data_IF_170642141120
#
_entry.id   IF_170642141120
#
_cell.length_a   1.000
_cell.length_b   1.000
_cell.length_c   1.000
_cell.angle_alpha   90.00
_cell.angle_beta   90.00
_cell.angle_gamma   90.00
#
_symmetry.space_group_name_H-M   'P 1'
#
loop_
_entity.id
_entity.type
_entity.pdbx_description
1 polymer ?
#
# COMPACT_ATOMS: atom_id res chain seq x y z
N UNK A 1 18.36 24.56 13.19
CA UNK A 1 18.23 23.26 12.23
C UNK A 1 19.62 23.12 11.48
N UNK A 2 19.99 21.94 11.78
CA UNK A 2 20.81 21.31 11.16
C UNK A 2 20.66 20.54 9.61
N UNK A 3 21.82 21.61 8.94
CA UNK A 3 21.93 20.87 7.53
C UNK A 3 22.76 19.65 6.97
N UNK A 4 21.59 18.91 6.78
CA UNK A 4 22.11 17.05 6.71
C UNK A 4 21.73 17.53 5.15
N UNK A 5 23.48 17.99 4.37
CA UNK A 5 23.65 17.50 3.40
C UNK A 5 23.88 16.18 2.91
N UNK A 6 22.59 15.55 2.41
CA UNK A 6 22.65 14.77 1.02
C UNK A 6 23.50 15.02 0.00
N UNK A 7 25.00 14.00 0.06
CA UNK A 7 25.85 14.01 -1.12
C UNK A 7 25.13 13.05 -2.45
N UNK A 8 24.39 13.66 -3.05
CA UNK A 8 24.03 13.55 -4.46
C UNK A 8 24.98 12.84 -5.07
N UNK A 9 25.17 11.52 -5.04
CA UNK A 9 25.95 10.89 -6.77
C UNK A 9 24.92 11.20 -7.61
N UNK A 10 25.16 11.69 -8.52
CA UNK A 10 24.36 11.74 -10.58
C UNK A 10 24.84 10.61 -10.62
N UNK A 11 23.91 9.34 -10.53
CA UNK A 11 23.90 8.13 -11.49
C UNK A 11 22.44 8.03 -12.26
N UNK A 12 22.09 8.28 -13.34
CA UNK A 12 21.09 8.54 -14.18
C UNK A 12 20.15 7.39 -14.26
N UNK A 13 21.06 6.05 -13.80
CA UNK A 13 20.18 4.55 -13.88
C UNK A 13 19.77 4.32 -12.42
N UNK A 14 19.66 4.66 -11.39
CA UNK A 14 19.89 4.26 -10.17
C UNK A 14 18.37 4.80 -9.47
N UNK A 15 17.09 5.52 -9.63
CA UNK A 15 16.27 6.02 -9.57
C UNK A 15 15.18 5.16 -8.44
N UNK A 16 15.16 3.77 -8.92
CA UNK A 16 14.78 2.84 -8.09
C UNK A 16 15.62 2.00 -7.20
N UNK A 17 16.53 2.52 -6.75
CA UNK A 17 17.81 2.04 -6.03
C UNK A 17 17.93 3.10 -4.73
N UNK A 18 17.40 4.60 -4.42
CA UNK A 18 17.69 5.49 -3.49
C UNK A 18 15.58 5.36 -3.18
N UNK A 19 15.09 5.43 -3.92
CA UNK A 19 13.78 5.27 -3.22
C UNK A 19 13.30 4.83 -1.77
N UNK A 20 13.58 3.97 -1.70
CA UNK A 20 13.71 3.13 0.30
C UNK A 20 14.06 4.17 1.18
N UNK A 21 15.78 4.26 0.80
CA UNK A 21 16.02 5.31 1.53
C UNK A 21 15.94 6.76 1.91
N UNK A 22 15.32 6.93 0.72
CA UNK A 22 14.86 8.13 0.78
C UNK A 22 13.16 8.70 1.86
N UNK A 23 12.17 8.06 1.42
CA UNK A 23 11.19 8.07 1.37
C UNK A 23 10.28 7.34 2.08
N UNK A 24 11.29 6.25 2.66
CA UNK A 24 10.79 5.07 3.37
C UNK A 24 12.15 4.43 4.95
N UNK A 25 12.71 5.85 4.85
CA UNK A 25 13.91 5.56 6.11
C UNK A 25 13.03 5.73 7.27
N UNK A 26 13.46 5.45 8.41
CA UNK A 26 13.25 5.12 9.76
C UNK A 26 12.92 6.93 10.47
N UNK A 27 13.27 7.65 9.68
CA UNK A 27 13.18 9.31 10.79
C UNK A 27 11.64 9.67 9.80
N UNK A 28 11.28 8.76 8.64
CA UNK A 28 10.30 9.93 7.95
C UNK A 28 9.25 8.78 8.22
N UNK A 29 9.40 7.39 8.03
CA UNK A 29 8.26 6.62 8.40
C UNK A 29 8.72 5.60 9.92
N UNK A 30 8.69 5.79 10.67
CA UNK A 30 9.16 5.11 11.99
C UNK A 30 8.29 3.58 12.05
N UNK A 31 9.31 2.49 12.33
CA UNK A 31 8.31 1.30 12.52
C UNK A 31 7.26 1.26 13.91
N UNK A 32 6.18 0.45 13.58
CA UNK A 32 4.81 0.95 14.05
C UNK A 32 4.25 -0.93 14.07
N UNK A 33 3.53 -0.75 15.04
CA UNK A 33 2.25 -2.06 15.48
C UNK A 33 1.98 -2.13 14.31
N UNK A 34 1.35 -1.29 13.27
CA UNK A 34 0.66 -0.89 12.05
C UNK A 34 0.47 -2.08 11.39
N UNK A 35 1.16 -2.74 10.51
CA UNK A 35 1.62 -3.68 9.53
C UNK A 35 0.82 -4.84 10.36
N UNK A 36 1.16 -5.37 11.58
CA UNK A 36 0.88 -6.30 12.13
C UNK A 36 -0.45 -6.31 12.36
N UNK A 37 -1.48 -5.03 12.70
CA UNK A 37 -2.34 -4.98 13.04
C UNK A 37 -3.50 -5.30 11.85
N UNK A 38 -2.79 -4.72 10.85
CA UNK A 38 -3.22 -5.26 9.18
C UNK A 38 -3.55 -6.13 8.97
N UNK A 39 -2.35 -6.72 8.74
CA UNK A 39 -2.16 -8.52 8.50
C UNK A 39 -3.08 -9.39 9.12
N UNK A 40 -3.59 -8.96 10.15
CA UNK A 40 -4.18 -9.68 10.51
C UNK A 40 -5.69 -9.41 10.11
N UNK A 41 -5.73 -8.20 10.23
CA UNK A 41 -7.61 -7.71 9.94
C UNK A 41 -7.63 -8.15 8.40
N UNK A 42 -6.96 -8.07 7.36
CA UNK A 42 -7.24 -8.68 6.06
C UNK A 42 -7.27 -10.00 5.97
N UNK A 43 -6.23 -10.75 6.73
CA UNK A 43 -6.36 -12.52 6.79
C UNK A 43 -7.23 -13.14 7.61
N UNK A 44 -7.87 -12.30 8.89
CA UNK A 44 -8.28 -12.89 9.67
C UNK A 44 -10.35 -12.22 9.26
N UNK A 45 -9.64 -10.92 9.22
CA UNK A 45 -11.33 -10.52 9.21
C UNK A 45 -11.94 -10.48 8.01
N UNK A 46 -11.06 -10.13 6.93
CA UNK A 46 -11.54 -9.94 5.73
C UNK A 46 -11.71 -10.49 4.57
N UNK A 47 -10.45 -11.59 4.72
CA UNK A 47 -10.14 -13.12 3.87
C UNK A 47 -10.27 -14.31 4.63
N UNK A 48 -10.85 -14.40 5.99
CA UNK A 48 -10.84 -15.36 6.82
C UNK A 48 -9.92 -16.52 6.21
N UNK A 49 -9.30 -16.33 6.53
CA UNK A 49 -7.53 -17.07 5.98
C UNK A 49 -6.55 -17.03 7.51
N UNK A 50 -6.08 -18.28 7.99
CA UNK A 50 -5.40 -18.32 9.24
C UNK A 50 -3.83 -18.65 8.46
N UNK A 51 -3.53 -18.90 7.03
CA UNK A 51 -2.28 -19.30 6.51
C UNK A 51 -2.32 -19.40 5.63
N UNK A 52 -1.18 -20.15 4.70
CA UNK A 52 -1.21 -20.30 3.10
C UNK A 52 -0.12 -19.52 2.46
N UNK A 53 -0.16 -19.74 1.33
CA UNK A 53 1.28 -18.69 0.54
C UNK A 53 0.40 -17.25 0.70
N UNK A 54 1.66 -16.50 0.66
CA UNK A 54 1.15 -14.87 0.77
C UNK A 54 2.42 -14.18 -0.64
N UNK A 55 1.96 -13.73 -1.47
CA UNK A 55 2.79 -12.71 -1.97
C UNK A 55 2.54 -11.01 -2.04
N UNK A 56 4.16 -10.52 -1.26
CA UNK A 56 3.81 -8.90 -1.25
C UNK A 56 4.68 -8.22 -2.54
N UNK A 57 3.71 -8.02 -3.22
CA UNK A 57 4.48 -6.92 -4.62
C UNK A 57 4.51 -5.57 -4.45
N UNK A 58 5.77 -5.40 -4.41
CA UNK A 58 6.22 -3.76 -4.10
C UNK A 58 6.18 -3.57 -2.42
N UNK A 59 7.50 -5.16 -2.19
CA UNK A 59 7.10 -5.13 -0.36
C UNK A 59 8.17 -3.86 0.11
N UNK A 60 9.22 -3.17 -0.34
CA UNK A 60 9.55 -1.93 0.43
C UNK A 60 10.79 -2.82 1.46
N UNK A 61 10.38 -2.94 2.41
CA UNK A 61 11.31 -2.90 3.76
C UNK A 61 10.71 -4.02 4.49
N UNK A 62 9.85 -4.48 3.83
CA UNK A 62 9.52 -6.37 4.05
C UNK A 62 8.70 -6.05 5.35
N UNK A 63 7.67 -4.62 5.86
CA UNK A 63 6.91 -4.86 7.10
C UNK A 63 5.89 -5.87 7.10
N UNK A 64 5.40 -6.41 5.65
CA UNK A 64 4.50 -7.00 5.49
C UNK A 64 4.42 -8.05 6.01
N UNK A 65 5.62 -8.58 4.84
CA UNK A 65 6.15 -10.29 4.62
C UNK A 65 6.76 -10.53 6.38
N UNK A 66 7.02 -9.56 7.34
CA UNK A 66 7.16 -10.01 8.80
C UNK A 66 5.93 -10.20 9.08
N UNK A 67 4.93 -9.39 9.12
CA UNK A 67 3.48 -9.25 9.80
C UNK A 67 2.80 -10.79 9.40
N UNK A 68 2.75 -11.02 8.07
CA UNK A 68 1.92 -12.11 7.71
C UNK A 68 2.50 -13.56 8.26
N UNK A 69 4.32 -13.61 7.90
CA UNK A 69 5.11 -14.78 8.74
C UNK A 69 4.98 -15.29 10.21
N UNK A 70 4.55 -14.26 10.62
CA UNK A 70 3.76 -14.15 12.14
C UNK A 70 2.53 -14.69 12.19
N UNK A 71 1.48 -14.52 11.20
CA UNK A 71 0.38 -15.46 10.94
C UNK A 71 0.36 -16.87 10.54
N UNK A 72 1.65 -17.22 10.35
CA UNK A 72 1.98 -18.74 9.91
C UNK A 72 1.49 -18.81 8.16
N UNK A 73 1.70 -17.59 7.48
CA UNK A 73 2.05 -17.53 5.90
C UNK A 73 3.41 -17.75 5.70
N UNK A 74 3.49 -18.88 4.32
CA UNK A 74 4.59 -18.65 3.82
C UNK A 74 4.32 -17.18 3.17
N UNK A 75 5.92 -16.84 3.41
CA UNK A 75 6.14 -15.37 2.40
C UNK A 75 7.07 -15.33 1.28
N UNK A 76 6.87 -14.40 0.19
CA UNK A 76 7.64 -14.11 -0.71
C UNK A 76 7.06 -12.65 -0.61
N UNK A 77 8.29 -12.19 -1.23
CA UNK A 77 8.01 -10.59 -1.72
C UNK A 77 8.50 -10.18 -3.14
N UNK A 78 8.48 -9.27 -4.00
CA UNK A 78 8.72 -9.07 -5.01
C UNK A 78 8.91 -6.98 -5.18
N UNK A 79 9.84 -6.70 -5.32
CA UNK A 79 10.25 -5.20 -5.66
C UNK A 79 11.35 -5.11 -6.64
N UNK A 80 11.20 -3.85 -7.21
CA UNK A 80 12.56 -2.80 -8.15
C UNK A 80 13.60 -2.99 -7.26
N UNK A 81 13.88 -2.59 -6.29
CA UNK A 81 14.99 -2.19 -4.87
C UNK A 81 15.75 -3.48 -4.76
N UNK A 82 17.05 -3.06 -5.15
CA UNK A 82 17.92 -3.85 -4.60
C UNK A 82 18.33 -4.05 -3.02
N UNK A 83 17.74 -2.91 -2.13
CA UNK A 83 17.36 -2.42 -1.06
C UNK A 83 16.60 -3.49 -0.45
N UNK A 84 15.84 -3.77 -1.65
CA UNK A 84 14.50 -4.86 -0.64
C UNK A 84 14.84 -6.19 -0.08
N UNK A 85 15.96 -6.82 -1.28
CA UNK A 85 16.48 -7.89 -0.98
C UNK A 85 17.36 -8.02 0.39
N UNK A 86 18.54 -7.28 0.76
CA UNK A 86 18.74 -7.28 1.99
C UNK A 86 18.45 -6.72 3.22
N UNK A 87 17.23 -5.58 2.97
CA UNK A 87 16.50 -5.32 4.34
C UNK A 87 15.59 -6.51 4.65
N UNK A 88 14.84 -7.08 3.81
CA UNK A 88 13.95 -8.18 3.92
C UNK A 88 14.07 -9.15 4.57
N UNK A 89 15.95 -9.83 4.62
CA UNK A 89 16.26 -11.26 4.88
C UNK A 89 15.66 -11.44 6.46
N UNK A 90 15.28 -12.85 7.16
CA UNK A 90 15.55 -14.06 5.91
C UNK A 90 14.38 -13.90 4.48
N UNK A 91 13.50 -13.37 4.18
CA UNK A 91 12.33 -13.41 3.58
C UNK A 91 13.31 -13.89 2.38
N UNK A 92 12.67 -14.29 1.49
CA UNK A 92 12.56 -14.15 -0.59
C UNK A 92 11.93 -13.29 -0.97
N UNK A 93 12.68 -12.41 -1.27
CA UNK A 93 12.41 -11.24 -2.25
C UNK A 93 13.20 -11.14 -3.21
N UNK A 94 12.82 -11.48 -4.61
CA UNK A 94 12.89 -11.73 -6.37
C UNK A 94 12.88 -9.86 -6.51
N UNK A 95 13.69 -9.39 -7.24
CA UNK A 95 13.96 -8.40 -8.14
C UNK A 95 13.14 -8.32 -9.12
N UNK A 96 12.34 -7.13 -9.66
CA UNK A 96 11.17 -7.29 -10.87
C UNK A 96 10.95 -5.82 -10.87
N UNK A 97 11.06 -5.70 -12.58
CA UNK A 97 10.17 -4.51 -12.80
C UNK A 97 8.82 -4.63 -12.79
N UNK A 98 8.00 -3.90 -12.50
CA UNK A 98 6.45 -4.15 -11.49
C UNK A 98 5.51 -3.71 -12.67
N UNK A 99 6.34 -3.13 -13.96
CA UNK A 99 5.70 -2.22 -14.88
C UNK A 99 5.42 -3.43 -15.65
N UNK A 100 6.77 -4.35 -16.05
CA UNK A 100 6.67 -5.52 -17.11
C UNK A 100 5.26 -6.95 -16.35
N UNK A 101 5.10 -6.95 -15.25
CA UNK A 101 4.15 -7.71 -14.62
C UNK A 101 5.57 -8.14 -13.64
N UNK A 102 5.03 -9.58 -12.85
CA UNK A 102 5.81 -10.38 -12.23
C UNK A 102 5.86 -11.54 -13.30
N UNK A 103 6.62 -11.76 -13.31
CA UNK A 103 7.48 -12.81 -14.06
C UNK A 103 8.38 -14.14 -13.93
N UNK A 104 9.14 -13.78 -12.67
CA UNK A 104 9.96 -14.75 -11.91
C UNK A 104 9.34 -15.79 -10.84
N UNK A 105 8.03 -15.70 -11.02
CA UNK A 105 7.20 -16.79 -10.21
C UNK A 105 6.22 -17.61 -10.82
N UNK A 106 5.65 -18.99 -10.54
CA UNK A 106 5.46 -19.69 -11.88
C UNK A 106 3.54 -19.40 -10.92
N UNK A 107 2.76 -19.74 -12.26
CA UNK A 107 1.32 -19.65 -12.18
C UNK A 107 0.68 -20.43 -10.33
N UNK A 108 -0.59 -19.84 -10.15
CA UNK A 108 -1.44 -20.90 -9.28
C UNK A 108 -0.59 -21.27 -7.84
N UNK A 109 0.04 -20.67 -7.56
CA UNK A 109 0.82 -20.49 -6.59
C UNK A 109 0.32 -20.14 -5.09
N UNK A 110 0.15 -18.76 -4.78
CA UNK A 110 -0.89 -18.01 -3.93
C UNK A 110 -2.14 -17.86 -3.67
N UNK A 111 -2.06 -18.38 -2.06
CA UNK A 111 -3.82 -17.56 -1.52
C UNK A 111 -3.70 -16.71 -1.56
N UNK A 112 -2.52 -15.53 -1.29
CA UNK A 112 -3.27 -14.18 -1.25
C UNK A 112 -1.79 -13.63 -1.93
N UNK A 113 -2.27 -12.44 -3.39
CA UNK A 113 -1.19 -12.26 -3.67
C UNK A 113 -1.73 -10.53 -3.25
N UNK A 114 -0.38 -9.95 -2.77
CA UNK A 114 -0.76 -8.34 -1.95
C UNK A 114 -0.03 -7.17 -2.66
N UNK A 115 -0.70 -5.96 -2.91
CA UNK A 115 -0.07 -5.25 -2.80
C UNK A 115 -0.65 -4.13 -2.24
N UNK A 116 0.08 -2.93 -1.98
CA UNK A 116 -0.19 -1.63 -0.88
C UNK A 116 1.21 -0.52 -1.74
N UNK A 117 0.48 0.47 -2.20
CA UNK A 117 0.77 1.71 -2.70
C UNK A 117 2.12 1.93 -3.30
N UNK A 118 1.76 0.84 -4.42
CA UNK A 118 2.39 0.61 -5.54
C UNK A 118 1.69 0.92 -6.92
N UNK A 119 0.37 0.34 -7.36
CA UNK A 119 -0.63 0.22 -8.22
C UNK A 119 -0.49 1.84 -8.69
N UNK A 120 -0.43 2.82 -7.65
CA UNK A 120 -0.89 4.41 -8.08
C UNK A 120 0.30 4.54 -9.46
N UNK A 121 1.58 3.78 -8.72
CA UNK A 121 3.07 4.68 -9.20
C UNK A 121 3.31 3.53 -10.78
N UNK A 122 2.23 2.84 -11.73
CA UNK A 122 2.41 2.38 -12.53
C UNK A 122 1.86 2.85 -14.00
N UNK A 123 2.49 2.91 -14.60
CA UNK A 123 1.69 3.29 -16.33
C UNK A 123 1.15 2.42 -16.69
N UNK A 124 1.08 1.14 -16.94
CA UNK A 124 0.51 -0.16 -17.17
C UNK A 124 -0.27 -0.61 -15.75
N UNK A 125 -1.36 -0.67 -15.18
CA UNK A 125 -1.67 -1.00 -14.08
C UNK A 125 -2.37 -2.43 -14.13
N UNK A 126 -3.20 -2.36 -15.99
CA UNK A 126 -3.79 -3.37 -16.26
C UNK A 126 -2.77 -4.76 -16.60
N UNK A 127 -1.83 -4.51 -17.12
CA UNK A 127 -0.87 -5.44 -17.28
C UNK A 127 -0.23 -6.14 -15.75
N UNK A 128 -0.23 -5.02 -14.64
CA UNK A 128 0.50 -5.74 -13.47
C UNK A 128 -0.68 -6.64 -12.98
N UNK A 129 -1.89 -6.11 -12.97
CA UNK A 129 -3.40 -6.99 -12.24
C UNK A 129 -3.44 -8.07 -13.29
N UNK A 130 -3.20 -8.59 -14.51
CA UNK A 130 -3.02 -10.00 -15.41
C UNK A 130 -2.02 -10.70 -14.77
N UNK A 131 -0.76 -10.15 -14.62
CA UNK A 131 0.45 -10.99 -13.90
C UNK A 131 -0.30 -11.68 -12.65
N UNK A 132 -0.53 -10.64 -11.41
CA UNK A 132 -1.11 -10.92 -9.95
C UNK A 132 -2.24 -12.00 -10.27
N UNK A 133 -3.54 -11.71 -11.28
CA UNK A 133 -4.17 -13.05 -11.40
C UNK A 133 -3.28 -14.43 -11.78
N UNK A 134 -2.60 -14.48 -12.69
CA UNK A 134 -1.95 -15.67 -13.04
C UNK A 134 -1.50 -16.10 -11.86
N UNK A 135 -0.93 -15.38 -11.07
CA UNK A 135 -0.28 -15.82 -9.40
C UNK A 135 -0.98 -16.50 -8.40
N UNK A 136 -2.29 -16.28 -8.05
CA UNK A 136 -2.83 -16.70 -7.37
C UNK A 136 -3.79 -18.25 -8.01
N UNK A 137 -3.87 -18.71 -6.83
CA UNK A 137 -4.61 -20.01 -6.99
C UNK A 137 -5.86 -19.71 -7.09
N UNK A 138 -6.80 -20.87 -7.97
CA UNK A 138 -8.11 -20.80 -8.22
C UNK A 138 -9.15 -20.15 -7.04
N UNK A 139 -9.02 -20.48 -5.75
CA UNK A 139 -9.63 -20.00 -4.29
C UNK A 139 -9.21 -18.85 -4.21
N UNK A 140 -7.30 -18.45 -4.60
CA UNK A 140 -6.69 -17.23 -4.34
C UNK A 140 -7.71 -15.91 -4.39
N UNK A 141 -7.02 -14.94 -3.59
CA UNK A 141 -7.38 -13.78 -4.04
C UNK A 141 -6.43 -12.74 -4.32
N UNK A 142 -6.29 -11.88 -4.62
CA UNK A 142 -5.75 -10.45 -5.28
C UNK A 142 -6.31 -9.49 -4.25
N UNK A 143 -4.96 -8.85 -3.61
CA UNK A 143 -6.22 -7.38 -2.54
C UNK A 143 -4.84 -6.36 -2.96
N UNK A 144 -5.32 -5.47 -3.33
CA UNK A 144 -4.79 -4.18 -3.94
C UNK A 144 -5.43 -3.12 -2.48
N UNK A 145 -4.71 -2.36 -2.25
CA UNK A 145 -4.32 -1.23 -1.55
C UNK A 145 -3.77 0.03 -2.07
N UNK A 146 -4.42 0.88 -2.46
CA UNK A 146 -4.17 2.57 -3.02
C UNK A 146 -4.73 3.65 -2.49
N UNK A 147 -4.01 4.98 -2.88
CA UNK A 147 -4.74 6.13 -2.54
C UNK A 147 -6.45 6.45 -3.03
N UNK A 148 -7.10 6.62 -2.78
CA UNK A 148 -8.51 7.32 -3.10
C UNK A 148 -8.45 8.41 -3.56
N UNK A 149 -8.62 8.49 -4.86
CA UNK A 149 -8.16 9.72 -5.25
C UNK A 149 -9.46 10.80 -5.14
N UNK A 150 -10.78 10.37 -4.68
CA UNK A 150 -11.53 10.93 -4.18
C UNK A 150 -11.15 11.87 -2.91
N UNK A 151 -10.07 11.23 -2.34
CA UNK A 151 -9.89 12.11 -0.69
C UNK A 151 -8.56 12.52 -0.88
N UNK A 152 -7.66 12.59 -2.13
CA UNK A 152 -6.47 12.87 -1.79
C UNK A 152 -6.31 13.90 -3.05
N UNK A 153 -7.38 14.45 -3.87
CA UNK A 153 -7.07 15.33 -5.01
C UNK A 153 -7.43 16.52 -4.92
N UNK A 154 -7.23 17.11 -3.28
CA UNK A 154 -7.08 18.34 -2.72
C UNK A 154 -5.87 18.24 -1.51
N UNK A 155 -4.53 17.32 -2.34
CA UNK A 155 -3.08 17.93 -1.47
C UNK A 155 -2.37 16.91 -1.55
N UNK A 156 -2.47 15.27 -1.03
CA UNK A 156 -1.65 14.27 -0.89
C UNK A 156 -1.41 13.69 -2.08
N UNK A 157 -2.29 13.36 -2.70
CA UNK A 157 -1.48 12.42 -3.77
C UNK A 157 0.13 12.51 -4.72
N UNK A 158 -0.01 13.86 -4.47
CA UNK A 158 0.84 14.69 -5.51
C UNK A 158 2.60 14.96 -4.79
N UNK A 159 1.92 14.60 -3.29
CA UNK A 159 3.23 14.56 -2.28
C UNK A 159 4.35 13.74 -2.46
N UNK A 160 3.82 12.62 -3.80
CA UNK A 160 4.82 12.23 -4.15
C UNK A 160 4.88 12.09 -5.14
N UNK A 161 5.68 12.52 -5.80
CA UNK A 161 5.91 12.78 -7.42
C UNK A 161 5.59 11.80 -7.92
N UNK A 162 6.33 10.79 -8.14
CA UNK A 162 6.05 9.40 -8.75
C UNK A 162 4.77 8.70 -8.49
N UNK A 163 3.59 9.01 -8.00
CA UNK A 163 1.97 8.78 -8.67
C UNK A 163 1.83 9.32 -9.84
N UNK A 164 1.34 8.46 -10.79
CA UNK A 164 0.71 8.53 -12.18
C UNK A 164 -0.19 7.97 -12.38
N UNK A 165 -1.06 7.30 -11.87
CA UNK A 165 -2.52 6.61 -12.01
C UNK A 165 -3.26 6.84 -10.77
N UNK A 166 -3.84 7.65 -10.67
CA UNK A 166 -4.95 7.89 -10.14
C UNK A 166 -6.66 7.14 -9.58
N UNK A 167 -6.65 6.49 -8.38
CA UNK A 167 -8.13 5.51 -8.76
C UNK A 167 -9.12 6.36 -7.87
N UNK A 168 -9.97 5.77 -8.37
CA UNK A 168 -11.54 5.80 -7.62
C UNK A 168 -12.08 4.93 -7.59
N UNK A 169 -13.30 4.35 -6.88
CA UNK A 169 -13.95 3.10 -6.54
C UNK A 169 -13.90 2.54 -8.06
N UNK A 170 -14.23 3.21 -8.90
CA UNK A 170 -14.92 2.91 -10.30
C UNK A 170 -13.55 2.64 -10.81
N UNK A 171 -12.67 3.27 -11.38
CA UNK A 171 -11.86 3.19 -12.39
C UNK A 171 -11.36 1.79 -11.61
N UNK A 172 -10.84 1.75 -10.20
CA UNK A 172 -10.12 0.27 -10.20
C UNK A 172 -11.15 -0.66 -9.74
N UNK A 173 -12.31 -1.23 -9.94
CA UNK A 173 -13.16 -2.01 -10.45
C UNK A 173 -13.07 -2.46 -11.67
N UNK A 174 -13.12 -0.60 -12.28
CA UNK A 174 -13.44 -1.42 -14.18
C UNK A 174 -12.05 -1.72 -14.50
N UNK A 175 -10.71 -1.46 -13.96
CA UNK A 175 -9.14 -1.89 -14.73
C UNK A 175 -9.34 -3.87 -13.63
N UNK A 176 -9.76 -3.92 -12.78
CA UNK A 176 -9.64 -5.67 -12.09
C UNK A 176 -10.30 -6.18 -13.14
N UNK A 177 -11.72 -5.93 -13.96
CA UNK A 177 -12.60 -6.48 -14.30
C UNK A 177 -11.47 -6.67 -16.20
N UNK A 178 -11.52 -5.64 -16.15
CA UNK A 178 -10.72 -5.37 -17.95
C UNK A 178 -9.07 -6.49 -17.01
N UNK A 179 -8.89 -6.41 -16.53
CA UNK A 179 -7.59 -7.97 -16.25
C UNK A 179 -8.20 -9.35 -15.98
N UNK A 180 -9.68 -9.39 -16.41
CA UNK A 180 -10.17 -10.46 -16.27
C UNK A 180 -10.76 -11.39 -15.03
N UNK A 181 -10.91 -10.57 -13.90
CA UNK A 181 -11.22 -10.84 -12.42
C UNK A 181 -13.05 -11.10 -12.83
N UNK A 182 -13.16 -12.22 -12.17
CA UNK A 182 -14.46 -12.46 -12.22
C UNK A 182 -15.41 -11.44 -10.77
N UNK A 183 -14.64 -11.76 -9.76
CA UNK A 183 -15.52 -10.99 -9.00
C UNK A 183 -14.31 -9.58 -8.65
N UNK A 184 -14.89 -8.51 -8.60
CA UNK A 184 -13.89 -7.23 -7.93
C UNK A 184 -14.92 -6.73 -6.89
N UNK A 185 -14.49 -6.51 -5.70
CA UNK A 185 -14.80 -5.47 -4.52
C UNK A 185 -14.08 -4.61 -4.31
N UNK A 186 -14.75 -3.10 -4.64
CA UNK A 186 -13.42 -2.52 -3.78
C UNK A 186 -14.59 -1.29 -3.19
N UNK A 187 -13.83 -1.30 -2.09
CA UNK A 187 -14.52 -0.39 -1.29
C UNK A 187 -13.12 0.80 -0.19
N UNK A 188 -13.71 2.11 0.19
CA UNK A 188 -12.91 2.68 1.06
C UNK A 188 -12.89 2.01 2.20
N UNK A 189 -11.13 2.56 2.18
CA UNK A 189 -10.22 1.87 3.72
C UNK A 189 -9.72 2.86 4.55
N UNK A 190 -10.67 3.03 5.55
CA UNK A 190 -10.21 3.75 6.57
C UNK A 190 -8.87 3.14 7.57
N UNK A 191 -7.18 4.16 7.71
CA UNK A 191 -6.34 3.19 8.36
C UNK A 191 -6.02 3.25 9.36
N UNK A 192 -7.57 3.87 10.19
CA UNK A 192 -6.95 3.50 11.84
C UNK A 192 -7.64 2.30 12.27
N UNK A 193 -7.13 1.65 13.01
CA UNK A 193 -7.30 0.41 13.32
C UNK A 193 -8.67 0.15 14.42
N UNK A 194 -8.78 1.15 15.17
CA UNK A 194 -9.82 1.34 16.11
C UNK A 194 -11.22 1.48 15.03
N UNK A 195 -11.20 1.90 13.94
CA UNK A 195 -12.58 2.26 13.16
C UNK A 195 -12.93 0.80 12.44
N UNK A 196 -12.08 -0.13 12.84
CA UNK A 196 -12.39 -1.17 12.26
C UNK A 196 -13.24 -2.30 13.15
N UNK A 197 -12.64 -2.14 14.06
CA UNK A 197 -14.13 -2.49 15.37
C UNK A 197 -15.07 -2.17 15.53
N UNK A 198 -15.02 -0.38 15.58
CA UNK A 198 -15.83 0.36 15.98
C UNK A 198 -16.47 1.20 14.90
N UNK A 199 -17.47 0.09 13.87
CA UNK A 199 -18.08 1.18 12.64
C UNK A 199 -18.52 1.84 13.01
N UNK A 200 -19.84 2.51 13.94
CA UNK A 200 -19.82 3.96 14.16
C UNK A 200 -19.18 4.93 13.24
N UNK A 201 -17.87 4.92 14.52
CA UNK A 201 -16.96 5.63 14.30
C UNK A 201 -16.44 6.52 12.69
N UNK A 202 -17.01 5.43 11.94
CA UNK A 202 -16.56 5.44 10.29
C UNK A 202 -17.15 7.15 10.21
N UNK A 203 -18.62 7.31 10.69
CA UNK A 203 -19.83 8.21 10.81
C UNK A 203 -18.51 9.88 10.56
N UNK A 204 -18.21 9.49 11.45
CA UNK A 204 -16.79 10.92 12.43
C UNK A 204 -16.10 10.91 11.32
N UNK A 205 -15.44 10.23 11.17
CA UNK A 205 -13.98 10.22 10.31
C UNK A 205 -14.62 10.60 8.70
N UNK A 206 -15.55 10.22 7.95
CA UNK A 206 -16.27 10.82 6.97
C UNK A 206 -16.59 12.24 7.24
N UNK A 207 -17.41 12.53 8.27
CA UNK A 207 -17.77 13.74 8.56
C UNK A 207 -16.30 14.70 9.14
N UNK A 208 -15.08 14.57 9.43
CA UNK A 208 -13.74 14.93 9.25
C UNK A 208 -13.28 15.24 8.13
N UNK A 209 -13.26 14.13 6.94
CA UNK A 209 -12.85 14.17 5.66
C UNK A 209 -13.73 15.27 4.96
N UNK A 210 -14.78 15.12 4.93
CA UNK A 210 -15.30 16.70 4.20
C UNK A 210 -15.70 18.02 4.68
N UNK A 211 -15.32 18.04 6.10
CA UNK A 211 -14.53 19.51 6.25
C UNK A 211 -13.39 19.59 5.98
N UNK A 212 -12.88 18.82 5.22
CA UNK A 212 -11.16 19.15 4.78
C UNK A 212 -10.31 19.54 5.88
N UNK A 213 -10.85 19.07 7.16
CA UNK A 213 -9.60 20.01 7.73
C UNK A 213 -8.16 20.13 8.14
N UNK A 214 -7.53 20.81 8.36
CA UNK A 214 -5.62 20.65 7.40
C UNK A 214 -5.00 20.31 8.82
N UNK A 215 -3.94 19.45 8.38
CA UNK A 215 -3.20 18.74 9.25
C UNK A 215 -1.65 18.44 8.74
N UNK A 216 -0.55 18.29 9.80
CA UNK A 216 0.55 17.92 9.36
C UNK A 216 0.79 16.81 9.06
N UNK A 217 2.08 16.39 8.05
CA UNK A 217 2.66 17.38 7.63
C UNK A 217 1.94 18.31 6.38
N UNK A 218 0.97 17.84 5.72
CA UNK A 218 0.62 18.89 4.49
C UNK A 218 0.55 19.58 4.38
N UNK A 219 0.01 20.38 5.15
CA UNK A 219 0.00 21.87 5.82
C UNK A 219 0.83 22.86 6.61
N UNK A 220 2.12 22.04 6.92
CA UNK A 220 3.28 22.80 7.36
C UNK A 220 3.12 24.27 7.10
N UNK A 221 3.05 24.63 6.43
CA UNK A 221 3.29 26.07 5.87
C UNK A 221 2.38 26.85 6.00
N UNK A 222 1.28 26.13 5.55
CA UNK A 222 -0.21 26.77 6.03
C UNK A 222 -0.78 26.90 6.99
N UNK A 223 -0.61 26.05 8.07
CA UNK A 223 -1.42 26.38 9.04
C UNK A 223 -0.74 26.62 10.43
N UNK A 224 -1.40 27.78 11.14
CA UNK A 224 -1.14 28.27 12.12
C UNK A 224 -1.99 27.04 13.03
N UNK A 225 -2.52 26.24 13.07
CA UNK A 225 -3.51 25.38 13.67
C UNK A 225 -2.32 24.15 14.18
N UNK A 226 -1.74 24.16 15.17
CA UNK A 226 -1.04 22.45 16.18
C UNK A 226 -2.17 22.09 16.79
N UNK A 227 -2.30 20.78 15.99
CA UNK A 227 -3.04 20.16 16.53
C UNK A 227 -2.56 18.60 17.69
N UNK A 228 -2.87 18.52 18.68
CA UNK A 228 -2.64 16.97 19.70
C UNK A 228 -2.34 15.85 18.54
N UNK A 229 -1.22 15.51 18.79
CA UNK A 229 -0.43 14.57 17.96
C UNK A 229 -2.06 12.81 17.82
N UNK A 230 -2.65 13.10 18.84
CA UNK A 230 -3.51 11.72 17.91
C UNK A 230 -4.88 12.52 17.65
N UNK A 231 -5.03 14.00 17.64
CA UNK A 231 -6.37 14.50 16.87
C UNK A 231 -5.56 14.84 15.40
N UNK A 232 -4.61 15.11 15.39
CA UNK A 232 -3.82 15.17 13.93
C UNK A 232 -3.44 13.85 13.18
N UNK A 233 -3.41 13.03 13.49
CA UNK A 233 -3.36 11.51 13.27
C UNK A 233 -4.94 10.87 13.00
N UNK A 234 -5.81 11.50 13.50
CA UNK A 234 -7.26 10.82 13.43
C UNK A 234 -7.87 12.01 12.33
N UNK A 235 -7.40 13.14 12.40
CA UNK A 235 -7.58 14.10 11.08
C UNK A 235 -7.56 13.87 9.82
N UNK A 236 -5.45 13.37 9.90
CA UNK A 236 -4.89 12.52 8.86
C UNK A 236 -5.52 11.40 7.62
N UNK A 237 -5.43 10.94 8.81
CA UNK A 237 -6.16 9.49 8.78
C UNK A 237 -7.48 9.33 8.03
N UNK A 238 -8.59 10.41 8.47
CA UNK A 238 -9.30 10.71 8.00
C UNK A 238 -9.70 11.29 6.71
N UNK A 239 -8.42 11.53 6.66
CA UNK A 239 -8.69 12.42 5.10
C UNK A 239 -7.77 11.75 4.20
N UNK A 240 -6.49 10.73 4.58
CA UNK A 240 -5.74 10.01 4.19
C UNK A 240 -6.60 8.63 3.65
N UNK A 241 -7.82 8.64 3.20
CA UNK A 241 -8.38 7.64 2.74
C UNK A 241 -7.91 6.27 1.87
N UNK A 242 -7.74 5.12 1.44
CA UNK A 242 -7.47 4.27 0.64
C UNK A 242 -8.33 3.77 0.09
N UNK A 243 -8.11 2.93 -1.20
CA UNK A 243 -9.16 2.32 -1.74
C UNK A 243 -8.52 0.79 -1.43
N UNK A 244 -9.55 -0.31 -0.70
CA UNK A 244 -9.16 -1.42 -0.62
C UNK A 244 -10.01 -2.47 -2.16
N UNK A 245 -9.40 -3.41 -2.63
CA UNK A 245 -10.04 -3.96 -3.46
C UNK A 245 -9.49 -5.59 -3.58
N UNK A 246 -10.49 -6.61 -3.36
CA UNK A 246 -10.45 -7.87 -3.38
C UNK A 246 -11.38 -8.25 -4.46
N UNK A 247 -9.90 -9.01 -5.39
CA UNK A 247 -10.26 -9.63 -6.53
C UNK A 247 -10.12 -11.01 -6.76
N UNK A 248 -11.01 -11.91 -7.42
CA UNK A 248 -10.90 -13.75 -7.49
C UNK A 248 -11.02 -14.29 -9.21
N UNK A 249 -10.44 -14.75 -9.80
CA UNK A 249 -10.96 -16.10 -10.81
C UNK A 249 -12.46 -15.90 -10.85
#
# INVERSE_FOLDING_TARGET
MPDDKLKFQEDKNNQGEQYLSVLYSNNRRPLSDYPDKLARYISHDLLNKSSGKFLDVGCGRGDLLKSFSKLNFDVIGVDISDEAQEICKPFKVYKENLEEGVNSLESNQFDIVFSKSLIEHLKNPLNFLRSCKKLIKEDGTVVIMTPSWMHHNFGPFYLDHTHVTPFTLQSLRDVGYLAGFKEVKVNYFYQLPFLWKFKPAIFLSKLVSFLKLPYMPMHEQLTFIKWPTNVNKFIKFSREVKLYAEMRK
#
